data_IF_569711130092
#
_entry.id   IF_569711130092
#
_cell.length_a   1.000
_cell.length_b   1.000
_cell.length_c   1.000
_cell.angle_alpha   90.00
_cell.angle_beta   90.00
_cell.angle_gamma   90.00
#
_symmetry.space_group_name_H-M   'P 1'
#
loop_
_entity.id
_entity.type
_entity.pdbx_description
1 polymer ?
#
# COMPACT_ATOMS: atom_id res chain seq x y z
N UNK A 1 -2.18 -0.08 11.94
CA UNK A 1 -1.44 0.64 12.08
C UNK A 1 -1.39 2.11 12.13
N UNK A 2 -1.44 3.09 13.28
CA UNK A 2 -2.51 4.44 13.19
C UNK A 2 -0.99 5.62 13.22
N UNK A 3 -0.64 5.63 11.90
CA UNK A 3 0.40 6.75 12.04
C UNK A 3 0.00 7.46 10.69
N UNK A 4 0.06 8.78 11.21
CA UNK A 4 -0.39 10.34 10.89
C UNK A 4 -0.08 11.47 10.72
N UNK A 5 1.31 11.16 11.53
CA UNK A 5 2.19 12.44 11.14
C UNK A 5 3.40 11.88 11.23
N UNK A 6 4.57 12.79 10.38
CA UNK A 6 6.12 12.29 10.16
C UNK A 6 6.89 11.68 11.96
N UNK A 7 5.84 12.28 12.58
CA UNK A 7 6.66 12.26 14.05
C UNK A 7 6.08 10.68 14.23
N UNK A 8 5.25 9.91 13.86
CA UNK A 8 4.57 8.54 14.43
C UNK A 8 5.34 7.77 13.25
N UNK A 9 5.37 8.41 11.87
CA UNK A 9 6.74 7.34 10.95
C UNK A 9 8.11 7.09 11.40
N UNK A 10 8.52 8.42 11.85
CA UNK A 10 9.91 8.28 12.64
C UNK A 10 10.22 7.01 13.90
N UNK A 11 9.05 7.30 14.62
CA UNK A 11 8.51 6.56 15.70
C UNK A 11 8.75 4.80 15.72
N UNK A 12 7.82 4.48 14.66
CA UNK A 12 7.81 3.47 13.96
C UNK A 12 9.24 3.04 13.28
N UNK A 13 9.78 3.18 12.40
CA UNK A 13 10.62 3.47 11.90
C UNK A 13 12.06 2.88 13.24
N UNK A 14 12.07 3.85 14.36
CA UNK A 14 13.02 3.07 15.07
C UNK A 14 12.31 2.14 15.66
N UNK A 15 11.56 1.93 15.90
CA UNK A 15 11.00 0.20 16.49
C UNK A 15 11.10 -0.64 15.98
N UNK A 16 10.93 -0.20 14.26
CA UNK A 16 11.83 -1.48 13.51
C UNK A 16 12.99 -2.00 13.94
N UNK A 17 13.82 -0.98 13.74
CA UNK A 17 14.80 -1.26 14.00
C UNK A 17 15.54 -1.56 15.34
N UNK A 18 14.65 -1.71 16.16
CA UNK A 18 14.92 -2.35 17.78
C UNK A 18 14.31 -3.54 18.11
N UNK A 19 13.25 -3.89 16.85
CA UNK A 19 12.33 -5.23 17.37
C UNK A 19 13.12 -6.25 16.84
N UNK A 20 12.49 -7.09 17.21
CA UNK A 20 13.18 -8.97 16.79
C UNK A 20 12.24 -9.13 15.35
N UNK A 21 11.27 -8.11 14.70
CA UNK A 21 10.20 -8.86 14.15
C UNK A 21 10.67 -9.23 12.22
N UNK A 22 10.52 -10.17 12.17
CA UNK A 22 10.78 -10.22 10.84
C UNK A 22 9.48 -9.42 10.18
N UNK A 23 10.07 -8.46 9.23
CA UNK A 23 9.39 -7.73 8.63
C UNK A 23 8.49 -8.67 7.18
N UNK A 24 7.04 -8.61 7.72
CA UNK A 24 5.75 -8.99 6.61
C UNK A 24 5.80 -9.10 5.44
N UNK A 25 7.35 -7.89 4.84
CA UNK A 25 7.48 -8.37 3.73
C UNK A 25 8.28 -9.08 2.89
N UNK A 26 8.57 -10.13 3.80
CA UNK A 26 9.89 -10.91 3.37
C UNK A 26 8.77 -12.52 2.92
N UNK A 27 7.39 -12.04 3.74
CA UNK A 27 6.71 -13.46 3.06
C UNK A 27 5.59 -13.73 1.83
N UNK A 28 5.65 -12.44 1.46
CA UNK A 28 4.50 -12.21 0.79
C UNK A 28 5.16 -11.51 -0.90
N UNK A 29 6.13 -11.76 -0.87
CA UNK A 29 7.33 -11.89 -2.05
C UNK A 29 7.17 -10.13 -2.94
N UNK A 30 7.07 -9.38 -1.59
CA UNK A 30 7.24 -7.75 -1.50
C UNK A 30 6.07 -7.20 -1.75
N UNK A 31 4.82 -8.13 -1.98
CA UNK A 31 3.20 -7.24 -1.77
C UNK A 31 2.63 -6.96 -0.42
N UNK A 32 2.10 -6.29 -0.82
CA UNK A 32 0.65 -6.18 0.68
C UNK A 32 0.05 -4.84 0.59
N UNK A 33 -0.91 -4.99 1.66
CA UNK A 33 -1.66 -3.84 1.99
C UNK A 33 -1.73 -2.72 2.58
N UNK A 34 -2.02 -1.81 2.26
CA UNK A 34 -2.60 -0.60 3.61
C UNK A 34 -3.94 -0.08 3.34
N UNK A 35 -4.27 0.18 4.09
CA UNK A 35 -5.46 0.81 4.12
C UNK A 35 -5.35 2.57 4.67
N UNK A 36 -5.78 3.32 3.50
CA UNK A 36 -5.47 4.77 3.75
C UNK A 36 -6.50 5.22 4.05
N UNK A 37 -6.82 6.44 5.17
CA UNK A 37 -8.39 7.31 5.06
C UNK A 37 -7.48 8.57 5.30
N UNK A 38 -8.30 9.03 4.78
CA UNK A 38 -7.86 10.66 4.54
C UNK A 38 -9.41 11.54 4.52
N UNK A 39 -9.16 12.50 4.34
CA UNK A 39 -10.83 13.90 4.92
C UNK A 39 -11.50 13.88 3.66
N UNK A 40 -10.62 13.85 2.73
CA UNK A 40 -11.48 13.62 1.55
C UNK A 40 -10.90 12.90 0.26
N UNK A 41 -11.41 12.84 -0.94
CA UNK A 41 -11.16 12.07 -1.74
C UNK A 41 -9.85 12.34 -2.64
N UNK A 42 -10.44 13.74 -2.73
CA UNK A 42 -9.09 14.97 -3.58
C UNK A 42 -7.78 14.10 -2.77
N UNK A 43 -7.19 14.55 -1.45
CA UNK A 43 -6.32 13.73 -0.82
C UNK A 43 -5.83 12.58 -0.79
N UNK A 44 -6.88 11.87 -0.79
CA UNK A 44 -6.86 10.02 -1.38
C UNK A 44 -6.27 9.95 -2.96
N UNK A 45 -6.59 11.03 -4.07
CA UNK A 45 -6.02 11.17 -5.13
C UNK A 45 -5.19 11.44 -4.98
N UNK A 46 -4.30 12.53 -4.62
CA UNK A 46 -2.91 13.38 -4.65
C UNK A 46 -2.04 12.17 -3.90
N UNK A 47 -2.63 11.49 -2.50
CA UNK A 47 -1.87 10.71 -2.02
C UNK A 47 -1.39 9.27 -3.30
N UNK A 48 -2.42 8.74 -4.06
CA UNK A 48 -2.38 7.65 -4.79
C UNK A 48 -1.41 8.36 -5.92
N UNK A 49 -1.65 9.35 -6.34
CA UNK A 49 -0.72 9.61 -7.74
C UNK A 49 0.57 9.80 -7.09
N UNK A 50 1.12 10.65 -5.70
CA UNK A 50 2.57 10.74 -5.61
C UNK A 50 3.09 9.31 -5.61
N UNK A 51 2.10 8.24 -4.66
CA UNK A 51 2.61 6.85 -4.28
C UNK A 51 3.08 6.24 -6.09
N UNK A 52 2.06 6.66 -6.95
CA UNK A 52 2.02 5.56 -8.09
C UNK A 52 3.71 6.49 -8.97
N UNK A 53 3.93 7.79 -8.65
CA UNK A 53 5.43 8.75 -9.33
C UNK A 53 6.42 8.09 -8.62
N UNK A 54 6.25 7.16 -7.46
CA UNK A 54 7.71 7.09 -6.87
C UNK A 54 7.32 5.31 -7.21
N UNK A 55 6.55 4.46 -7.59
CA UNK A 55 6.74 2.98 -8.24
C UNK A 55 5.90 2.41 -7.09
N UNK A 56 5.79 3.06 -6.17
CA UNK A 56 5.10 2.34 -4.83
C UNK A 56 4.33 1.39 -5.14
N UNK A 57 2.82 2.31 -5.95
CA UNK A 57 1.97 1.19 -6.19
C UNK A 57 1.79 -0.10 -7.15
N UNK A 58 1.50 -1.14 -6.98
CA UNK A 58 1.50 -2.19 -7.88
C UNK A 58 0.51 -1.90 -9.24
N UNK A 59 0.37 -2.34 -10.10
CA UNK A 59 -0.14 -2.26 -11.39
C UNK A 59 -1.11 -3.46 -11.38
N UNK A 60 -2.30 -2.72 -10.92
CA UNK A 60 -3.51 -3.90 -10.74
C UNK A 60 -3.69 -4.92 -12.32
N UNK A 61 -3.42 -5.61 -12.85
CA UNK A 61 -3.81 -6.09 -13.86
C UNK A 61 -5.62 -6.25 -13.94
N UNK A 62 -5.77 -5.27 -14.18
CA UNK A 62 -7.14 -5.42 -14.84
C UNK A 62 -7.60 -5.86 -15.98
N UNK A 63 -8.49 -7.36 -15.03
CA UNK A 63 -8.96 -8.17 -16.74
C UNK A 63 -9.68 -6.98 -17.29
N UNK A 64 -9.06 -6.63 -18.65
CA UNK A 64 -10.13 -5.95 -19.40
C UNK A 64 -11.10 -7.03 -20.16
N UNK A 65 -12.56 -7.21 -19.65
CA UNK A 65 -13.61 -7.30 -20.51
C UNK A 65 -13.04 -9.43 -20.66
N UNK A 66 -13.96 -10.17 -19.59
CA UNK A 66 -14.39 -11.25 -19.79
C UNK A 66 -15.70 -10.94 -19.95
N UNK A 67 -16.00 -11.02 -21.20
CA UNK A 67 -17.20 -10.91 -21.83
C UNK A 67 -17.52 -12.71 -21.49
N UNK A 68 -18.34 -12.75 -20.42
CA UNK A 68 -19.16 -14.50 -20.40
C UNK A 68 -19.60 -14.96 -21.27
N UNK A 69 -19.11 -15.41 -22.50
CA UNK A 69 -19.23 -17.05 -23.01
C UNK A 69 -17.77 -17.50 -23.60
N UNK A 70 -17.07 -18.46 -22.12
CA UNK A 70 -17.24 -19.82 -22.62
C UNK A 70 -17.08 -20.54 -21.61
N UNK A 71 -17.58 -21.69 -21.07
CA UNK A 71 -18.14 -22.92 -20.89
C UNK A 71 -16.78 -23.83 -21.55
N UNK A 72 -15.66 -24.12 -20.67
CA UNK A 72 -15.19 -25.59 -20.20
C UNK A 72 -14.39 -25.46 -19.10
#
# INVERSE_FOLDING_TARGET
MNIRTRRDVKKFLEGLSTGSSSLLKNVTGGYHYHTIEAESEEILDDIQNELAEKGFLMQSRRQSGISGTDAF
#
